data_IF_725461826844
#
_entry.id   IF_725461826844
#
_cell.length_a   1.000
_cell.length_b   1.000
_cell.length_c   1.000
_cell.angle_alpha   90.00
_cell.angle_beta   90.00
_cell.angle_gamma   90.00
#
_symmetry.space_group_name_H-M   'P 1'
#
loop_
_entity.id
_entity.type
_entity.pdbx_description
1 polymer ?
#
# COMPACT_ATOMS: atom_id res chain seq x y z
N UNK A 1 -25.12 -3.34 76.06
CA UNK A 1 -26.16 -2.95 74.81
C UNK A 1 -25.17 -3.34 73.42
N UNK A 2 -25.04 -4.52 72.74
CA UNK A 2 -23.94 -5.08 71.72
C UNK A 2 -24.89 -4.33 70.66
N UNK A 3 -23.85 -3.23 69.97
CA UNK A 3 -24.33 -2.76 68.53
C UNK A 3 -24.03 -4.04 67.43
N UNK A 4 -24.85 -4.44 66.76
CA UNK A 4 -23.78 -5.34 65.61
C UNK A 4 -23.68 -4.31 64.12
N UNK A 5 -22.90 -4.12 63.64
CA UNK A 5 -22.79 -3.18 62.00
C UNK A 5 -22.89 -4.55 61.47
N UNK A 6 -23.61 -4.93 60.69
CA UNK A 6 -24.24 -5.66 59.15
C UNK A 6 -23.43 -4.52 58.27
N UNK A 7 -22.44 -4.78 57.65
CA UNK A 7 -22.14 -4.56 56.21
C UNK A 7 -22.26 -5.13 54.93
N UNK A 8 -23.37 -4.11 54.22
CA UNK A 8 -24.33 -5.12 53.03
C UNK A 8 -22.87 -4.57 51.65
N UNK A 9 -22.14 -5.70 51.05
CA UNK A 9 -21.13 -5.13 50.29
C UNK A 9 -22.37 -4.63 49.16
N UNK A 10 -21.67 -3.24 48.53
CA UNK A 10 -22.61 -2.72 47.55
C UNK A 10 -21.67 -3.18 46.05
N UNK A 11 -21.93 -3.38 44.97
CA UNK A 11 -21.65 -3.89 43.95
C UNK A 11 -21.90 -2.48 42.78
N UNK A 12 -20.37 -2.10 42.69
CA UNK A 12 -20.32 -0.65 42.11
C UNK A 12 -20.43 -1.12 40.43
N UNK A 13 -20.75 -2.06 39.72
CA UNK A 13 -21.04 -2.49 38.19
C UNK A 13 -21.79 -2.27 37.88
N UNK A 14 -21.05 -0.83 36.43
CA UNK A 14 -22.66 -0.24 35.79
C UNK A 14 -22.98 -1.35 34.92
N UNK A 15 -24.27 -1.83 35.14
CA UNK A 15 -25.07 -2.32 34.29
C UNK A 15 -26.04 -1.97 33.13
N UNK A 16 -26.31 -1.42 31.82
CA UNK A 16 -27.19 -0.29 30.91
C UNK A 16 -27.85 -1.80 30.18
N UNK A 17 -29.14 -1.96 30.65
CA UNK A 17 -29.92 -2.56 30.14
C UNK A 17 -29.48 -4.36 29.93
N UNK A 18 -29.08 -4.31 31.02
CA UNK A 18 -28.87 -5.75 32.13
C UNK A 18 -29.00 -5.35 33.33
N UNK A 19 -29.69 -6.57 33.87
CA UNK A 19 -29.70 -6.57 35.29
C UNK A 19 -28.66 -7.31 35.91
N UNK A 20 -28.13 -8.22 35.34
CA UNK A 20 -26.95 -9.30 35.81
C UNK A 20 -25.62 -9.14 35.06
N UNK A 21 -25.02 -7.79 35.20
CA UNK A 21 -23.89 -7.52 34.30
C UNK A 21 -22.69 -8.43 34.66
N UNK A 22 -21.67 -8.60 33.78
CA UNK A 22 -20.72 -9.58 33.61
C UNK A 22 -19.50 -9.29 35.20
N UNK A 23 -19.54 -10.30 35.32
CA UNK A 23 -19.19 -10.45 37.09
C UNK A 23 -17.57 -9.85 36.92
N UNK A 24 -16.94 -9.62 35.74
CA UNK A 24 -15.61 -9.18 34.97
C UNK A 24 -15.50 -8.22 34.70
N UNK A 25 -16.71 -7.56 34.52
CA UNK A 25 -16.89 -6.42 34.04
C UNK A 25 -17.15 -5.01 34.72
N UNK A 26 -16.93 -3.81 35.14
CA UNK A 26 -16.61 -2.59 34.92
C UNK A 26 -18.56 -1.92 34.89
N UNK A 27 -18.40 -2.18 33.28
CA UNK A 27 -19.35 -1.98 32.34
C UNK A 27 -20.10 -2.71 31.53
N UNK A 28 -21.37 -3.37 31.70
CA UNK A 28 -21.55 -4.03 30.87
C UNK A 28 -22.73 -3.55 29.89
N UNK A 29 -23.01 -3.73 29.19
CA UNK A 29 -23.80 -3.02 28.10
C UNK A 29 -24.92 -4.30 26.87
N UNK A 30 -25.68 -4.09 27.05
CA UNK A 30 -26.41 -5.35 26.61
C UNK A 30 -27.53 -4.35 25.40
N UNK A 31 -27.41 -5.05 24.27
CA UNK A 31 -28.57 -4.89 23.41
C UNK A 31 -28.36 -5.91 22.28
N UNK A 32 -29.40 -6.23 21.39
CA UNK A 32 -29.44 -6.95 20.40
C UNK A 32 -29.66 -6.25 19.10
N UNK A 33 -29.97 -5.04 19.13
CA UNK A 33 -30.07 -3.87 17.92
C UNK A 33 -29.64 -2.29 17.82
N UNK A 34 -29.16 -2.58 19.15
CA UNK A 34 -28.15 -1.02 19.31
C UNK A 34 -26.88 -1.15 19.25
N UNK A 35 -26.03 -0.79 18.95
CA UNK A 35 -24.40 0.04 19.26
C UNK A 35 -24.41 0.86 20.52
N UNK A 36 -22.87 1.09 20.69
CA UNK A 36 -22.23 2.51 21.44
C UNK A 36 -22.11 3.06 20.62
N UNK A 37 -21.92 4.83 21.31
CA UNK A 37 -21.81 6.02 20.86
C UNK A 37 -21.10 6.05 22.09
N UNK A 38 -19.54 6.05 21.03
CA UNK A 38 -18.31 7.08 21.87
C UNK A 38 -18.09 8.34 21.93
N UNK A 39 -17.50 9.40 22.45
CA UNK A 39 -17.47 10.00 22.77
C UNK A 39 -16.54 10.62 21.32
N UNK A 40 -17.61 11.53 20.32
CA UNK A 40 -16.97 11.57 18.70
C UNK A 40 -16.46 13.34 19.10
N UNK A 41 -15.24 13.62 18.67
CA UNK A 41 -14.50 14.98 18.45
C UNK A 41 -13.92 14.52 17.51
N UNK A 42 -13.48 16.12 17.25
CA UNK A 42 -12.76 16.40 15.29
C UNK A 42 -10.69 16.74 16.13
N UNK A 43 -10.33 15.90 15.51
CA UNK A 43 -9.11 15.62 16.00
C UNK A 43 -8.06 16.95 15.29
N UNK A 44 -7.97 17.73 15.50
CA UNK A 44 -6.79 18.47 14.55
C UNK A 44 -5.30 18.36 15.05
N UNK A 45 -5.05 18.03 16.14
CA UNK A 45 -3.35 17.46 16.56
C UNK A 45 -3.33 15.96 17.29
N UNK A 46 -2.68 15.06 17.19
CA UNK A 46 -2.78 13.67 17.64
C UNK A 46 -2.31 13.49 18.82
N UNK A 47 -1.00 14.25 19.11
CA UNK A 47 -0.49 14.49 20.61
C UNK A 47 -1.02 15.74 21.58
N UNK A 48 -2.23 16.14 21.20
CA UNK A 48 -2.79 16.91 22.09
C UNK A 48 -3.39 16.87 23.24
N UNK A 49 -2.69 17.16 24.46
CA UNK A 49 -3.32 17.13 25.79
C UNK A 49 -3.94 17.89 26.58
N UNK A 50 -4.37 19.10 25.47
CA UNK A 50 -5.59 19.98 26.17
C UNK A 50 -6.89 20.00 25.33
N UNK A 51 -6.94 20.33 24.43
CA UNK A 51 -8.12 19.92 23.69
C UNK A 51 -8.29 18.63 22.21
N UNK A 52 -9.38 18.19 22.47
CA UNK A 52 -10.48 17.97 22.93
C UNK A 52 -10.56 17.13 24.07
N UNK A 53 -9.45 16.37 24.62
CA UNK A 53 -9.62 15.97 25.71
C UNK A 53 -8.29 16.74 26.91
N UNK A 54 -8.97 16.49 28.00
CA UNK A 54 -7.35 17.19 28.86
C UNK A 54 -7.03 16.00 29.22
N UNK A 55 -5.57 16.45 29.51
CA UNK A 55 -4.56 15.00 29.97
C UNK A 55 -5.41 13.14 30.34
N UNK A 56 -5.46 13.36 28.65
CA UNK A 56 -5.99 11.71 27.97
C UNK A 56 -5.30 10.70 28.65
N UNK A 57 -6.15 9.76 29.38
CA UNK A 57 -5.33 8.60 30.20
C UNK A 57 -4.75 7.37 28.99
N UNK A 58 -4.34 6.53 28.99
CA UNK A 58 -3.33 5.60 27.88
C UNK A 58 -4.82 4.81 28.08
N UNK A 59 -4.93 4.35 26.67
CA UNK A 59 -6.11 3.39 26.68
C UNK A 59 -7.25 4.03 26.26
N UNK A 60 -7.57 5.21 26.42
CA UNK A 60 -8.72 6.00 26.23
C UNK A 60 -8.94 6.02 24.80
N UNK A 61 -10.40 5.60 24.64
CA UNK A 61 -11.00 5.25 23.46
C UNK A 61 -12.10 6.50 22.85
N UNK A 62 -11.89 7.30 21.73
CA UNK A 62 -12.63 8.22 20.98
C UNK A 62 -13.04 8.10 19.73
N UNK A 63 -13.86 8.78 18.87
CA UNK A 63 -14.41 8.02 17.38
C UNK A 63 -13.95 10.05 17.13
N UNK A 64 -12.65 9.93 15.99
CA UNK A 64 -12.85 10.92 15.42
C UNK A 64 -13.96 11.43 14.01
N UNK A 65 -14.72 12.20 14.11
CA UNK A 65 -15.99 12.45 13.21
C UNK A 65 -15.65 12.56 11.93
N UNK A 66 -13.99 13.48 11.89
CA UNK A 66 -13.89 13.98 10.41
C UNK A 66 -14.17 15.17 10.07
N UNK A 67 -14.47 15.98 10.76
CA UNK A 67 -15.21 17.36 10.56
C UNK A 67 -14.32 18.09 10.00
N UNK A 68 -13.52 18.91 11.00
CA UNK A 68 -12.42 20.09 10.90
C UNK A 68 -11.65 19.22 10.80
N UNK A 69 -11.17 18.00 10.87
CA UNK A 69 -10.01 17.33 11.04
C UNK A 69 -9.50 16.68 10.08
N UNK A 70 -8.23 17.26 10.06
CA UNK A 70 -7.46 16.78 8.90
C UNK A 70 -6.66 15.23 8.56
N UNK A 71 -7.27 14.50 9.82
CA UNK A 71 -7.15 12.65 10.42
C UNK A 71 -8.01 12.21 9.88
N UNK A 72 -8.12 10.42 9.25
CA UNK A 72 -9.54 10.26 8.63
C UNK A 72 -10.00 10.21 9.94
N UNK A 73 -11.22 9.64 9.26
CA UNK A 73 -12.49 9.65 10.21
C UNK A 73 -12.30 8.00 10.55
N UNK A 74 -12.58 7.42 12.22
CA UNK A 74 -12.28 6.30 12.77
C UNK A 74 -12.40 6.33 14.06
N UNK A 75 -12.18 5.52 14.77
CA UNK A 75 -11.76 5.03 16.26
C UNK A 75 -10.42 5.28 16.37
N UNK A 76 -9.87 5.89 17.63
CA UNK A 76 -8.50 6.27 17.91
C UNK A 76 -8.28 5.86 19.73
N UNK A 77 -7.44 5.81 19.75
CA UNK A 77 -6.69 5.14 21.22
C UNK A 77 -5.93 5.98 21.49
N UNK A 78 -5.62 6.69 22.93
CA UNK A 78 -4.66 7.69 23.30
C UNK A 78 -3.65 6.70 23.82
N UNK A 79 -2.39 5.86 23.08
CA UNK A 79 -0.97 5.74 24.01
C UNK A 79 -0.02 6.40 22.73
N UNK A 80 0.86 6.04 24.02
CA UNK A 80 2.45 6.87 23.89
C UNK A 80 2.29 8.53 23.44
N UNK A 81 1.86 8.89 24.19
CA UNK A 81 1.88 10.76 24.54
C UNK A 81 0.83 10.45 23.10
N UNK A 82 0.08 9.97 21.93
CA UNK A 82 -0.56 10.58 20.75
C UNK A 82 -2.16 9.98 20.70
N UNK A 83 -2.75 10.18 20.27
CA UNK A 83 -4.02 9.50 19.62
C UNK A 83 -3.52 8.71 18.31
N UNK A 84 -3.87 7.28 18.93
CA UNK A 84 -3.82 6.52 17.70
C UNK A 84 -4.62 5.83 16.97
N UNK A 85 -4.81 6.00 15.75
CA UNK A 85 -6.10 5.52 15.10
C UNK A 85 -6.05 3.75 15.19
N UNK A 86 -7.39 3.38 15.28
CA UNK A 86 -7.77 1.30 15.54
C UNK A 86 -7.96 1.18 13.70
N UNK A 87 -6.96 1.03 13.39
CA UNK A 87 -6.98 0.22 12.00
C UNK A 87 -8.11 -1.51 11.87
N UNK A 88 -9.58 -1.24 11.06
CA UNK A 88 -9.93 -2.01 11.14
C UNK A 88 -9.58 -3.36 10.22
N UNK A 89 -9.51 -4.25 10.10
CA UNK A 89 -8.75 -5.22 9.20
C UNK A 89 -9.68 -5.05 7.25
N UNK A 90 -8.90 -4.76 6.98
CA UNK A 90 -9.60 -4.14 5.62
C UNK A 90 -9.17 -2.75 5.09
N UNK A 91 -8.96 -2.32 6.08
CA UNK A 91 -8.74 -1.07 6.24
C UNK A 91 -7.30 -0.21 6.02
N UNK A 92 -6.51 -1.24 6.25
CA UNK A 92 -4.67 -0.97 6.09
C UNK A 92 -4.86 -0.95 4.48
N UNK A 93 -3.22 -0.22 4.67
CA UNK A 93 -2.66 -0.48 3.24
C UNK A 93 -2.09 -1.91 3.06
N UNK A 94 -2.73 -2.23 2.02
CA UNK A 94 -2.94 -3.59 1.10
C UNK A 94 -1.73 -3.57 0.04
N UNK A 95 -0.52 -4.45 0.26
CA UNK A 95 0.44 -4.83 -1.17
C UNK A 95 0.31 -6.12 -1.86
N UNK A 96 0.54 -5.63 -3.06
CA UNK A 96 0.88 -6.63 -3.99
C UNK A 96 2.20 -6.71 -4.51
N UNK A 97 3.04 -7.79 -4.77
CA UNK A 97 4.45 -7.57 -4.79
C UNK A 97 4.14 -8.85 -6.46
N UNK A 98 4.72 -8.10 -7.21
CA UNK A 98 5.22 -8.95 -8.58
C UNK A 98 6.74 -9.19 -8.96
N UNK A 99 7.34 -10.54 -9.76
CA UNK A 99 8.75 -10.68 -9.68
C UNK A 99 8.77 -10.87 -11.41
N UNK A 100 10.21 -10.62 -11.76
CA UNK A 100 10.60 -11.87 -13.10
C UNK A 100 12.08 -12.20 -12.56
N UNK A 101 12.38 -13.03 -13.11
CA UNK A 101 13.25 -13.73 -12.80
C UNK A 101 14.38 -13.46 -13.66
N UNK A 102 15.58 -13.61 -13.14
CA UNK A 102 17.01 -13.58 -14.19
C UNK A 102 16.64 -14.44 -15.22
N UNK A 103 17.24 -13.77 -16.42
CA UNK A 103 17.75 -14.17 -17.72
C UNK A 103 16.30 -14.28 -19.00
N UNK A 104 14.89 -13.72 -18.67
CA UNK A 104 14.39 -13.41 -19.55
C UNK A 104 14.46 -11.84 -19.99
N UNK A 105 14.66 -12.54 -21.72
CA UNK A 105 14.29 -11.77 -22.25
C UNK A 105 12.96 -11.18 -22.46
N UNK A 106 13.02 -9.79 -22.66
CA UNK A 106 11.54 -9.10 -23.68
C UNK A 106 11.68 -8.77 -24.65
N UNK A 107 11.53 -9.07 -25.77
CA UNK A 107 11.48 -9.17 -26.87
C UNK A 107 11.02 -8.10 -27.50
N UNK A 108 12.08 -7.79 -28.27
CA UNK A 108 11.80 -6.27 -29.62
C UNK A 108 10.38 -6.64 -30.59
N UNK A 109 9.18 -6.52 -30.30
CA UNK A 109 8.16 -6.24 -31.68
C UNK A 109 7.24 -7.32 -30.73
N UNK A 110 7.48 -7.04 -28.84
CA UNK A 110 5.83 -7.00 -28.37
C UNK A 110 5.44 -5.48 -28.78
N UNK A 111 4.56 -5.37 -29.25
CA UNK A 111 4.05 -3.97 -29.76
C UNK A 111 4.52 -3.07 -28.84
N UNK A 112 5.01 -2.78 -27.57
CA UNK A 112 5.06 -2.07 -26.52
C UNK A 112 6.31 -2.00 -25.36
N UNK A 113 7.12 -2.58 -25.52
CA UNK A 113 8.26 -2.88 -24.47
C UNK A 113 7.51 -3.05 -23.32
N UNK A 114 6.38 -3.90 -23.06
CA UNK A 114 5.37 -4.30 -22.08
C UNK A 114 6.30 -5.12 -21.24
N UNK A 115 6.05 -5.43 -19.60
CA UNK A 115 7.08 -5.62 -19.41
C UNK A 115 6.04 -7.71 -19.47
N UNK A 116 6.35 -8.99 -19.64
CA UNK A 116 5.67 -9.97 -19.67
C UNK A 116 6.50 -11.42 -18.69
N UNK A 117 5.66 -12.27 -18.36
CA UNK A 117 6.64 -13.49 -17.07
C UNK A 117 6.22 -12.73 -15.91
N UNK A 118 5.68 -11.64 -15.65
CA UNK A 118 5.62 -11.89 -14.13
C UNK A 118 5.05 -12.99 -13.58
N UNK A 119 5.66 -13.00 -12.31
CA UNK A 119 4.81 -14.07 -11.25
C UNK A 119 4.28 -13.17 -10.23
N UNK A 120 3.27 -13.53 -9.43
CA UNK A 120 2.96 -13.07 -8.02
C UNK A 120 3.84 -13.53 -6.84
N UNK A 121 4.86 -12.98 -6.65
CA UNK A 121 4.75 -12.98 -4.98
C UNK A 121 4.64 -13.58 -4.01
N UNK A 122 3.36 -12.18 -3.85
CA UNK A 122 2.24 -11.47 -2.64
C UNK A 122 1.35 -11.18 -3.32
N UNK A 123 0.24 -11.30 -2.58
CA UNK A 123 -0.84 -10.42 -2.79
C UNK A 123 -2.10 -10.39 -1.76
N UNK A 124 -2.20 -9.20 -1.48
CA UNK A 124 -2.71 -8.85 -0.33
C UNK A 124 -3.93 -7.80 -0.47
N UNK A 125 -3.64 -7.47 -1.82
CA UNK A 125 -4.72 -6.14 -2.16
C UNK A 125 -5.98 -6.72 -2.55
N UNK A 126 -7.03 -6.59 -1.98
CA UNK A 126 -8.51 -7.21 -2.57
C UNK A 126 -8.98 -7.24 -3.66
N UNK A 127 -9.08 -7.61 -4.79
CA UNK A 127 -9.89 -7.58 -6.33
C UNK A 127 -8.75 -7.32 -7.12
N UNK A 128 -7.55 -7.60 -6.50
CA UNK A 128 -6.02 -6.96 -7.41
C UNK A 128 -5.71 -8.41 -7.89
N UNK A 129 -5.51 -8.98 -9.11
CA UNK A 129 -4.57 -9.72 -9.96
C UNK A 129 -3.99 -9.92 -10.99
N UNK A 130 -2.81 -10.71 -11.20
CA UNK A 130 -1.94 -10.49 -12.61
C UNK A 130 -2.95 -11.74 -13.30
N UNK A 131 -2.99 -11.25 -14.76
CA UNK A 131 -3.72 -11.85 -15.53
C UNK A 131 -3.23 -13.12 -16.10
N UNK A 132 -3.74 -14.23 -17.10
CA UNK A 132 -2.99 -15.33 -17.11
C UNK A 132 -2.24 -15.11 -18.50
N UNK A 133 -1.95 -14.09 -19.09
CA UNK A 133 -1.10 -13.77 -20.00
C UNK A 133 0.45 -13.09 -19.06
N UNK A 134 0.26 -12.72 -17.68
CA UNK A 134 1.41 -12.85 -16.82
C UNK A 134 2.04 -11.43 -17.48
N UNK A 135 1.38 -10.40 -17.98
CA UNK A 135 1.99 -9.06 -18.38
C UNK A 135 0.75 -7.79 -17.90
N UNK A 136 -0.65 -8.16 -17.98
CA UNK A 136 -1.78 -7.45 -17.20
C UNK A 136 -1.82 -7.69 -16.16
N UNK A 137 -1.93 -5.85 -15.21
CA UNK A 137 -2.14 -5.78 -13.63
C UNK A 137 -3.32 -5.50 -13.84
N UNK A 138 -4.11 -6.09 -13.16
CA UNK A 138 -5.85 -5.42 -12.73
C UNK A 138 -5.68 -5.07 -11.06
N UNK A 139 -5.80 -3.87 -10.95
CA UNK A 139 -6.13 -3.08 -9.80
C UNK A 139 -7.87 -2.79 -9.49
N UNK A 140 -8.69 -3.03 -8.41
CA UNK A 140 -9.52 -2.26 -8.20
C UNK A 140 -9.63 -0.54 -8.00
N UNK A 141 -10.64 -0.13 -7.92
CA UNK A 141 -10.48 1.12 -7.74
C UNK A 141 -10.11 1.66 -6.18
N UNK A 142 -8.87 3.13 -6.26
CA UNK A 142 -7.95 3.24 -5.14
C UNK A 142 -7.35 3.54 -5.61
N UNK A 143 -6.50 4.53 -4.40
CA UNK A 143 -4.94 4.81 -4.36
C UNK A 143 -4.44 4.30 -4.04
N UNK A 144 -2.83 4.29 -4.78
CA UNK A 144 -2.10 3.36 -4.94
C UNK A 144 -0.37 4.50 -5.11
N UNK A 145 0.25 3.59 -4.79
CA UNK A 145 1.55 3.95 -4.38
C UNK A 145 2.41 2.63 -5.43
N UNK A 146 3.05 2.93 -6.49
CA UNK A 146 3.39 1.51 -7.00
C UNK A 146 5.01 1.96 -7.52
N UNK A 147 6.02 0.80 -7.22
CA UNK A 147 7.20 1.09 -6.91
C UNK A 147 7.78 0.05 -7.65
N UNK A 148 9.20 0.07 -8.60
CA UNK A 148 9.60 -0.93 -9.22
C UNK A 148 11.16 -0.83 -9.35
N UNK A 149 11.73 -1.90 -9.63
CA UNK A 149 13.09 -2.02 -9.60
C UNK A 149 13.78 -2.55 -10.56
N UNK A 150 14.60 -2.63 -11.41
CA UNK A 150 15.41 -3.95 -12.60
C UNK A 150 16.13 -3.03 -12.43
N UNK A 151 17.20 -4.85 -12.98
CA UNK A 151 18.61 -4.53 -13.29
C UNK A 151 18.49 -4.91 -14.46
N UNK A 152 18.68 -4.59 -16.08
CA UNK A 152 18.46 -4.95 -17.26
C UNK A 152 19.70 -5.38 -17.64
N UNK A 153 19.94 -5.91 -19.30
CA UNK A 153 21.10 -5.55 -20.38
C UNK A 153 20.28 -5.10 -21.33
N UNK A 154 21.35 -5.18 -22.55
CA UNK A 154 20.90 -5.06 -23.89
C UNK A 154 20.67 -6.54 -24.18
N UNK A 155 19.79 -7.06 -25.31
CA UNK A 155 19.31 -8.21 -25.30
C UNK A 155 20.55 -9.04 -26.66
N UNK A 156 21.29 -8.36 -27.08
CA UNK A 156 22.06 -9.02 -28.09
C UNK A 156 23.75 -9.24 -28.13
N UNK A 157 23.67 -9.21 -26.48
CA UNK A 157 25.27 -10.03 -26.28
C UNK A 157 24.67 -10.61 -24.61
N UNK A 158 24.38 -12.14 -24.46
CA UNK A 158 25.06 -13.07 -23.47
C UNK A 158 24.11 -14.18 -23.74
N UNK A 159 25.07 -15.11 -24.59
CA UNK A 159 24.61 -16.53 -24.71
C UNK A 159 26.25 -17.63 -24.26
N UNK A 160 25.96 -17.22 -22.73
CA UNK A 160 27.07 -18.24 -21.97
C UNK A 160 27.34 -17.75 -21.13
N UNK A 161 27.74 -18.79 -20.00
CA UNK A 161 28.52 -18.05 -18.82
C UNK A 161 29.94 -17.67 -19.13
N UNK A 162 30.39 -16.93 -19.29
CA UNK A 162 31.64 -15.75 -19.65
C UNK A 162 31.04 -13.95 -19.46
N UNK A 163 31.63 -13.86 -18.30
CA UNK A 163 31.75 -12.32 -17.96
C UNK A 163 33.24 -12.08 -18.94
N UNK A 164 32.80 -11.11 -19.80
CA UNK A 164 33.77 -10.02 -19.52
C UNK A 164 33.62 -8.94 -21.00
N UNK A 165 34.04 -7.67 -21.71
CA UNK A 165 33.45 -7.25 -22.56
C UNK A 165 32.05 -6.84 -22.72
N UNK A 166 31.00 -5.74 -22.25
CA UNK A 166 31.60 -4.42 -23.07
C UNK A 166 31.36 -3.23 -22.47
N UNK A 167 32.34 -2.54 -22.33
CA UNK A 167 32.38 -1.14 -21.42
C UNK A 167 32.26 0.35 -22.32
N UNK A 168 30.93 0.03 -23.47
CA UNK A 168 30.93 1.03 -24.06
C UNK A 168 29.24 1.22 -24.70
N UNK A 169 28.27 1.09 -23.99
CA UNK A 169 26.79 1.20 -24.63
C UNK A 169 26.20 1.64 -23.00
N UNK A 170 25.92 2.58 -23.45
CA UNK A 170 24.69 3.40 -22.04
C UNK A 170 23.34 3.12 -22.52
N UNK A 171 22.90 1.69 -22.00
CA UNK A 171 21.25 1.50 -22.28
C UNK A 171 20.90 2.67 -21.30
N UNK A 172 20.24 3.84 -22.14
CA UNK A 172 19.63 4.96 -21.21
C UNK A 172 17.99 4.66 -20.88
N UNK A 173 17.28 4.29 -19.85
CA UNK A 173 15.95 4.52 -19.69
C UNK A 173 15.35 5.86 -19.90
N UNK A 174 14.70 6.03 -20.52
CA UNK A 174 14.20 7.41 -20.96
C UNK A 174 13.25 7.91 -20.30
N UNK A 175 11.99 7.02 -20.46
CA UNK A 175 11.04 6.70 -20.01
C UNK A 175 10.24 5.54 -19.17
N UNK A 176 9.29 5.63 -18.18
CA UNK A 176 9.06 4.32 -17.60
C UNK A 176 7.53 4.83 -17.25
N UNK A 177 6.62 4.18 -17.68
CA UNK A 177 5.30 4.30 -17.50
C UNK A 177 4.10 3.25 -17.39
N UNK A 178 2.72 3.24 -17.20
CA UNK A 178 1.79 2.07 -17.10
C UNK A 178 0.90 2.78 -17.81
N UNK A 179 0.22 1.92 -19.00
CA UNK A 179 -0.29 2.00 -19.72
C UNK A 179 -1.86 1.33 -19.35
N UNK A 180 -3.04 1.73 -20.29
CA UNK A 180 -4.05 0.97 -19.77
C UNK A 180 -3.96 -0.42 -21.03
N UNK A 181 -4.47 -1.34 -20.27
CA UNK A 181 -4.18 -3.04 -21.57
C UNK A 181 -4.90 -2.80 -22.32
N UNK A 182 -6.45 -2.22 -22.12
CA UNK A 182 -6.84 -2.56 -23.11
C UNK A 182 -6.91 -1.39 -24.72
N UNK A 183 -6.72 -0.21 -24.31
CA UNK A 183 -6.40 1.18 -25.09
C UNK A 183 -4.97 1.58 -25.35
N UNK A 184 -3.94 0.72 -24.66
CA UNK A 184 -2.50 1.16 -24.21
C UNK A 184 -2.21 2.32 -23.85
N UNK A 185 -3.32 3.03 -23.72
CA UNK A 185 -3.12 4.74 -23.30
C UNK A 185 -2.23 5.14 -22.01
N UNK A 186 -1.37 5.87 -22.30
CA UNK A 186 -0.22 5.90 -20.68
C UNK A 186 -1.55 6.86 -19.72
N UNK A 187 -1.43 6.43 -19.01
CA UNK A 187 -2.24 6.58 -17.55
C UNK A 187 -1.32 7.65 -17.17
N UNK A 188 -2.45 9.00 -16.54
CA UNK A 188 -1.82 9.91 -15.97
C UNK A 188 -1.25 9.48 -14.68
N UNK A 189 0.28 10.06 -14.29
CA UNK A 189 0.71 9.25 -13.41
C UNK A 189 2.07 10.56 -13.25
N UNK A 190 2.37 10.63 -11.68
CA UNK A 190 3.62 11.59 -11.74
C UNK A 190 4.91 10.92 -11.13
N UNK A 191 5.52 10.12 -12.44
CA UNK A 191 6.57 9.13 -12.08
C UNK A 191 7.57 10.51 -11.97
N UNK A 192 8.38 10.07 -10.28
CA UNK A 192 9.65 10.39 -9.97
C UNK A 192 10.84 9.53 -10.93
N UNK A 193 11.46 10.15 -11.56
CA UNK A 193 12.67 9.16 -12.41
C UNK A 193 13.18 8.04 -12.37
N UNK A 194 13.73 7.50 -13.21
CA UNK A 194 14.43 6.59 -13.40
C UNK A 194 15.99 7.37 -13.22
N UNK A 195 16.42 7.07 -11.93
CA UNK A 195 18.09 7.55 -11.88
C UNK A 195 19.03 6.28 -12.79
N UNK A 196 19.65 7.35 -13.68
CA UNK A 196 20.82 6.60 -14.34
C UNK A 196 21.88 6.43 -13.94
N UNK A 197 22.38 5.19 -13.91
CA UNK A 197 24.29 5.43 -13.37
C UNK A 197 24.97 5.09 -14.49
N UNK A 198 25.85 6.13 -14.57
CA UNK A 198 26.64 6.06 -15.75
C UNK A 198 27.68 4.58 -16.01
N UNK A 199 27.12 3.77 -15.04
CA UNK A 199 28.07 2.58 -14.87
C UNK A 199 26.93 1.19 -14.56
N UNK A 200 25.97 1.62 -14.59
CA UNK A 200 24.92 0.39 -14.21
C UNK A 200 24.18 0.38 -14.98
N UNK A 201 23.45 -0.58 -15.40
CA UNK A 201 22.02 -1.48 -16.09
C UNK A 201 21.09 -1.18 -15.19
N UNK A 202 21.21 -0.67 -13.82
CA UNK A 202 19.60 -0.59 -12.65
C UNK A 202 19.17 0.32 -13.06
N UNK A 203 17.64 0.67 -12.84
CA UNK A 203 16.86 1.64 -12.66
C UNK A 203 15.41 1.52 -11.46
N UNK A 204 15.25 2.26 -10.75
CA UNK A 204 14.15 2.21 -10.20
C UNK A 204 13.12 3.50 -10.44
N UNK A 205 11.65 3.31 -10.18
CA UNK A 205 10.97 4.25 -9.98
C UNK A 205 9.49 4.30 -9.38
N UNK A 206 9.03 5.36 -8.85
CA UNK A 206 7.70 4.92 -8.39
C UNK A 206 6.69 5.82 -9.05
N UNK A 207 5.15 5.43 -9.35
CA UNK A 207 4.15 5.79 -9.60
C UNK A 207 2.79 6.18 -8.65
N UNK A 208 2.59 7.34 -8.58
CA UNK A 208 1.03 7.94 -7.71
C UNK A 208 -0.07 7.66 -8.65
N UNK A 209 -0.78 6.97 -8.31
CA UNK A 209 -2.01 6.76 -8.98
C UNK A 209 -3.20 6.83 -8.54
N UNK A 210 -4.42 7.32 -9.09
CA UNK A 210 -5.86 7.26 -8.35
C UNK A 210 -6.99 6.73 -9.15
N UNK A 211 -7.35 5.48 -9.29
CA UNK A 211 -8.20 4.62 -10.37
C UNK A 211 -9.58 4.71 -9.53
N UNK A 212 -10.46 5.54 -10.49
CA UNK A 212 -12.16 5.70 -10.16
C UNK A 212 -12.77 4.22 -10.24
N UNK A 213 -12.15 3.21 -10.98
CA UNK A 213 -12.82 1.75 -11.31
C UNK A 213 -11.67 0.94 -11.39
N UNK A 214 -12.24 -0.30 -11.36
CA UNK A 214 -10.93 -1.50 -11.60
C UNK A 214 -10.55 -1.00 -12.75
N UNK A 215 -9.21 -1.40 -13.22
CA UNK A 215 -8.36 -0.85 -14.23
C UNK A 215 -7.29 -2.32 -14.35
N UNK A 216 -7.06 -2.41 -15.63
CA UNK A 216 -6.50 -3.01 -16.02
C UNK A 216 -5.13 -2.40 -16.78
N UNK A 217 -3.92 -2.98 -16.28
CA UNK A 217 -2.69 -2.33 -17.08
C UNK A 217 -1.48 -3.10 -17.01
N UNK A 218 -0.63 -2.41 -17.91
CA UNK A 218 0.58 -2.82 -18.41
C UNK A 218 2.03 -2.15 -17.52
N UNK A 219 3.15 -2.61 -17.32
CA UNK A 219 4.36 -1.64 -16.88
C UNK A 219 5.06 -1.58 -18.02
N UNK A 220 5.10 -0.25 -19.01
CA UNK A 220 6.20 0.03 -20.25
C UNK A 220 7.34 0.73 -20.10
N UNK A 221 8.49 0.53 -20.67
CA UNK A 221 9.63 1.46 -20.66
C UNK A 221 10.34 1.30 -22.13
N UNK A 222 10.77 2.37 -21.75
CA UNK A 222 11.10 3.23 -23.47
C UNK A 222 12.68 3.17 -23.28
N UNK A 223 13.60 2.95 -23.86
CA UNK A 223 15.41 3.07 -23.99
C UNK A 223 15.85 3.66 -25.44
N UNK A 224 16.92 4.40 -24.62
CA UNK A 224 17.70 5.20 -25.96
C UNK A 224 19.10 4.18 -26.21
N UNK A 225 19.94 3.69 -27.17
CA UNK A 225 21.03 2.77 -26.91
C UNK A 225 22.01 4.06 -26.96
N UNK A 226 22.10 5.48 -26.43
CA UNK A 226 23.19 6.69 -26.64
C UNK A 226 23.24 7.10 -28.14
N UNK A 227 23.26 6.42 -29.29
CA UNK A 227 23.01 7.06 -30.62
C UNK A 227 22.17 7.74 -30.95
N UNK A 228 21.20 7.63 -30.55
CA UNK A 228 19.51 8.69 -31.69
C UNK A 228 18.60 7.49 -31.66
N UNK A 229 19.05 6.30 -31.55
CA UNK A 229 18.32 4.74 -32.08
C UNK A 229 17.52 4.71 -30.62
N UNK A 230 16.31 4.49 -30.38
CA UNK A 230 15.91 3.71 -29.73
C UNK A 230 16.28 2.15 -29.38
N UNK A 231 16.80 1.27 -29.02
CA UNK A 231 17.06 -0.29 -28.62
C UNK A 231 15.62 -0.44 -28.65
N UNK A 232 15.19 -1.73 -28.70
CA UNK A 232 13.67 -2.51 -28.64
C UNK A 232 14.20 -3.60 -27.64
N UNK A 233 14.84 -4.08 -26.90
CA UNK A 233 15.64 -5.52 -26.88
C UNK A 233 15.36 -4.72 -24.91
N UNK A 234 14.78 -5.31 -24.13
CA UNK A 234 15.10 -5.76 -22.64
C UNK A 234 15.04 -6.80 -22.08
N UNK A 235 16.51 -7.22 -21.75
CA UNK A 235 16.79 -8.56 -20.98
C UNK A 235 16.93 -7.73 -19.48
N UNK A 236 15.79 -8.70 -18.64
CA UNK A 236 16.16 -8.91 -17.46
C UNK A 236 17.42 -9.65 -16.94
N UNK A 237 18.89 -9.39 -16.54
CA UNK A 237 19.52 -9.62 -15.79
C UNK A 237 19.65 -10.65 -14.90
N UNK A 238 19.39 -9.80 -13.85
CA UNK A 238 18.63 -10.24 -12.25
C UNK A 238 17.45 -10.43 -11.69
N UNK A 239 17.02 -9.34 -11.76
CA UNK A 239 15.33 -9.52 -11.42
C UNK A 239 14.85 -8.09 -11.75
N UNK A 240 13.43 -8.55 -11.66
CA UNK A 240 12.44 -7.40 -11.70
C UNK A 240 11.68 -7.41 -10.47
N UNK A 241 11.60 -6.60 -9.55
CA UNK A 241 10.15 -6.26 -8.63
C UNK A 241 9.64 -5.06 -9.08
N UNK A 242 8.21 -5.15 -8.82
CA UNK A 242 7.23 -4.49 -8.58
C UNK A 242 6.52 -4.77 -7.38
N UNK A 243 6.27 -3.51 -6.02
CA UNK A 243 5.52 -3.77 -5.16
C UNK A 243 4.46 -2.52 -5.29
N UNK A 244 3.15 -3.20 -5.30
CA UNK A 244 1.99 -2.19 -5.62
C UNK A 244 1.82 -1.97 -3.83
N UNK A 245 0.92 -0.96 -3.72
CA UNK A 245 0.62 -0.64 -2.06
C UNK A 245 -0.63 0.28 -2.42
N UNK A 246 -1.55 -0.37 -2.23
CA UNK A 246 -2.75 0.28 -2.28
C UNK A 246 -3.29 1.09 -0.74
N UNK A 247 -3.41 2.62 -0.95
CA UNK A 247 -3.42 3.02 0.29
C UNK A 247 -4.68 2.88 1.21
N UNK A 248 -4.63 2.79 2.39
CA UNK A 248 -6.05 3.04 3.17
C UNK A 248 -6.54 4.12 2.87
N UNK A 249 -8.30 3.81 3.08
CA UNK A 249 -8.69 4.87 2.70
C UNK A 249 -9.52 5.52 4.26
#
# INVERSE_FOLDING_TARGET
>A
MSVALFTTSLRAQVGINTNTPNPSSVLDINSSNKGVLIPQYDLTVLNSTSTPVANPADGLMIYNKGGVSTFPKGYYVWIRNQWQRAVLSGSEPQTMSLIINSGVLIPTGSTNNTLTNLTVAANKITGASLGADTSTITLPAGTYIIRYSVDSSNGNNNNGTANTQYLSQNFTCTRSYLINAATSAAITETNRMCQLSSSFTFFQGSYFLTLAAPTTLRQKFEFDSGNGFTASNLNIRSSFTMVITKMSQ
#
